data_IF_106044641040
#
_entry.id   IF_106044641040
#
_cell.length_a   1.000
_cell.length_b   1.000
_cell.length_c   1.000
_cell.angle_alpha   90.00
_cell.angle_beta   90.00
_cell.angle_gamma   90.00
#
_symmetry.space_group_name_H-M   'P 1'
#
loop_
_entity.id
_entity.type
_entity.pdbx_description
1 polymer ?
#
# COMPACT_ATOMS: atom_id res chain seq x y z
N UNK A 1 -12.04 6.44 16.34
CA UNK A 1 -11.82 5.97 14.92
C UNK A 1 -12.91 6.69 14.89
N UNK A 2 -12.47 7.27 13.20
CA UNK A 2 -13.28 8.07 12.27
C UNK A 2 -12.93 7.45 10.85
N UNK A 3 -13.88 7.16 10.39
CA UNK A 3 -14.18 6.31 8.92
C UNK A 3 -14.71 7.54 7.90
N UNK A 4 -14.05 7.52 6.55
CA UNK A 4 -14.64 8.37 5.35
C UNK A 4 -14.45 7.27 4.30
N UNK A 5 -15.50 6.87 3.85
CA UNK A 5 -15.66 6.08 2.42
C UNK A 5 -16.30 6.28 1.10
N UNK A 6 -15.34 6.62 0.27
CA UNK A 6 -15.66 6.82 -1.18
C UNK A 6 -15.73 5.86 -1.93
N UNK A 7 -16.66 6.09 -2.92
CA UNK A 7 -16.68 5.74 -3.88
C UNK A 7 -16.72 5.72 -5.27
N UNK A 8 -16.31 5.62 -6.02
CA UNK A 8 -16.42 5.76 -7.35
C UNK A 8 -15.30 6.80 -8.35
N UNK A 9 -15.60 6.88 -9.53
CA UNK A 9 -14.61 8.10 -10.49
C UNK A 9 -14.55 9.23 -10.37
N UNK A 10 -14.12 9.51 -8.72
CA UNK A 10 -13.25 10.79 -8.07
C UNK A 10 -11.66 10.54 -8.47
N UNK A 11 -10.36 11.45 -8.54
CA UNK A 11 -9.61 11.60 -8.05
C UNK A 11 -9.13 10.83 -6.83
N UNK A 12 -9.22 9.51 -6.31
CA UNK A 12 -9.12 8.94 -5.22
C UNK A 12 -7.63 9.28 -5.29
N UNK A 13 -6.62 9.37 -5.50
CA UNK A 13 -5.08 9.55 -5.64
C UNK A 13 -4.93 10.98 -4.49
N UNK A 14 -5.45 11.90 -5.22
CA UNK A 14 -5.72 13.48 -5.04
C UNK A 14 -6.24 13.70 -3.60
N UNK A 15 -7.78 12.78 -3.21
CA UNK A 15 -8.38 12.84 -2.41
C UNK A 15 -7.70 12.09 -1.00
N UNK A 16 -7.21 10.86 -1.31
CA UNK A 16 -6.45 10.60 -0.08
C UNK A 16 -4.86 11.78 0.27
N UNK A 17 -4.64 12.16 -0.31
CA UNK A 17 -3.19 13.09 -0.38
C UNK A 17 -3.95 14.31 0.38
N UNK A 18 -5.30 15.24 -0.27
CA UNK A 18 -5.85 16.19 0.35
C UNK A 18 -6.49 15.53 2.01
N UNK A 19 -6.96 14.86 2.61
CA UNK A 19 -7.23 13.88 3.47
C UNK A 19 -6.26 13.89 4.58
N UNK A 20 -4.52 13.54 3.69
CA UNK A 20 -3.87 13.53 4.72
C UNK A 20 -3.27 14.69 5.57
N UNK A 21 -3.32 15.27 4.60
CA UNK A 21 -2.61 16.95 5.12
C UNK A 21 -4.14 17.55 5.75
N UNK A 22 -5.37 17.42 5.23
CA UNK A 22 -6.37 18.12 6.55
C UNK A 22 -6.35 17.65 7.72
N UNK A 23 -6.02 16.39 8.44
CA UNK A 23 -5.40 16.15 9.34
C UNK A 23 -4.07 16.34 10.32
N UNK A 24 -2.98 16.65 9.09
CA UNK A 24 -1.85 17.14 9.53
C UNK A 24 -1.92 18.40 10.80
N UNK A 25 -1.21 17.83 11.80
CA UNK A 25 -1.55 19.37 12.92
C UNK A 25 -2.62 19.24 14.00
N UNK A 26 -3.93 19.14 13.09
CA UNK A 26 -5.39 18.48 14.27
C UNK A 26 -5.42 17.30 14.67
N UNK A 27 -4.36 16.71 14.72
CA UNK A 27 -4.48 15.19 15.29
C UNK A 27 -3.05 14.88 15.84
N UNK A 28 -2.88 14.24 17.00
CA UNK A 28 -1.51 13.78 17.95
C UNK A 28 -0.80 12.93 17.12
N UNK A 29 -1.58 11.74 16.26
CA UNK A 29 -0.64 10.90 15.59
C UNK A 29 -1.47 11.07 14.12
N UNK A 30 -0.74 11.10 12.91
CA UNK A 30 -1.14 11.23 11.66
C UNK A 30 -2.22 9.98 11.49
N UNK A 31 -3.26 10.29 10.82
CA UNK A 31 -3.98 8.75 10.63
C UNK A 31 -3.26 8.05 9.29
N UNK A 32 -3.35 6.52 9.31
CA UNK A 32 -3.03 5.72 8.14
C UNK A 32 -3.96 5.66 7.41
N UNK A 33 -3.88 6.11 5.85
CA UNK A 33 -4.79 6.33 4.94
C UNK A 33 -4.85 4.94 4.28
N UNK A 34 -5.82 4.56 4.17
CA UNK A 34 -6.77 3.07 3.91
C UNK A 34 -7.32 3.13 2.42
N UNK A 35 -6.23 2.56 1.56
CA UNK A 35 -7.16 2.27 0.23
C UNK A 35 -7.18 1.08 -0.29
N UNK A 36 -8.21 0.65 -1.49
CA UNK A 36 -8.27 -0.92 -2.04
C UNK A 36 -7.47 -0.86 -3.24
N UNK A 37 -7.58 -1.71 -4.16
CA UNK A 37 -6.14 -1.76 -4.93
C UNK A 37 -6.52 -0.74 -6.48
N UNK A 38 -7.11 0.28 -6.42
CA UNK A 38 -7.39 0.94 -7.54
C UNK A 38 -6.39 2.44 -7.12
N UNK A 39 -6.18 2.35 -5.65
CA UNK A 39 -5.03 3.40 -5.42
C UNK A 39 -3.49 2.43 -5.72
N UNK A 40 -3.25 1.33 -6.12
CA UNK A 40 -2.01 0.70 -6.63
C UNK A 40 -1.32 1.70 -7.34
N UNK A 41 0.16 1.91 -7.45
CA UNK A 41 1.00 2.06 -8.26
C UNK A 41 2.05 2.81 -7.80
N UNK A 42 3.25 2.84 -8.39
CA UNK A 42 4.60 3.29 -7.87
C UNK A 42 4.48 4.70 -8.03
N UNK A 43 4.38 5.46 -9.03
CA UNK A 43 4.28 7.03 -8.48
C UNK A 43 3.42 7.72 -7.25
N UNK A 44 2.28 7.04 -6.81
CA UNK A 44 1.34 7.52 -5.81
C UNK A 44 2.15 7.33 -4.80
N UNK A 45 2.61 5.31 -4.81
CA UNK A 45 2.83 5.37 -3.26
C UNK A 45 4.38 5.71 -3.14
N UNK A 46 4.89 6.52 -4.26
CA UNK A 46 6.63 7.33 -4.23
C UNK A 46 5.98 8.88 -3.49
N UNK A 47 5.11 9.65 -4.33
CA UNK A 47 4.19 10.56 -3.98
C UNK A 47 3.68 10.89 -2.17
N UNK A 48 3.58 9.49 -1.80
CA UNK A 48 2.97 9.46 -0.53
C UNK A 48 4.08 9.15 0.68
N UNK A 49 4.99 8.06 -0.15
CA UNK A 49 6.28 8.32 1.21
C UNK A 49 6.82 9.70 1.17
N UNK A 50 7.43 10.07 0.05
CA UNK A 50 7.94 11.55 0.04
C UNK A 50 7.16 12.67 0.69
N UNK A 51 5.68 12.43 1.04
CA UNK A 51 5.12 13.35 1.70
C UNK A 51 4.97 13.25 3.48
N UNK A 52 5.52 11.83 3.39
CA UNK A 52 5.77 11.40 4.91
C UNK A 52 4.41 10.25 5.11
N UNK A 53 3.34 10.08 4.52
CA UNK A 53 1.95 10.31 4.55
C UNK A 53 1.76 8.80 4.71
N UNK A 54 1.63 7.90 6.06
CA UNK A 54 1.45 6.54 6.50
C UNK A 54 0.08 5.93 5.59
N UNK A 55 0.20 4.50 5.20
CA UNK A 55 -0.94 4.26 4.41
C UNK A 55 -0.58 2.63 4.43
N UNK A 56 -2.18 2.19 4.17
CA UNK A 56 -2.73 0.64 3.72
C UNK A 56 -2.86 0.52 2.37
N UNK A 57 -2.81 -0.33 1.98
CA UNK A 57 -3.56 -0.53 0.49
C UNK A 57 -3.36 -2.14 -0.17
N UNK A 58 -4.62 -2.58 -0.62
CA UNK A 58 -4.29 -4.14 -1.35
C UNK A 58 -3.36 -4.20 -2.65
N UNK A 59 -2.79 -5.18 -2.46
CA UNK A 59 -1.97 -5.10 -3.73
C UNK A 59 -3.00 -5.68 -5.39
N UNK A 60 -2.50 -4.87 -5.94
CA UNK A 60 -3.59 -5.33 -7.06
C UNK A 60 -3.11 -6.28 -7.81
N UNK A 61 -1.76 -6.85 -7.91
CA UNK A 61 -1.71 -7.96 -9.01
C UNK A 61 -0.71 -9.24 -7.97
N UNK A 62 -1.67 -9.77 -7.60
CA UNK A 62 -1.37 -10.71 -6.73
C UNK A 62 -0.80 -12.00 -7.60
N UNK A 63 0.10 -12.43 -7.30
CA UNK A 63 0.49 -13.93 -8.13
C UNK A 63 0.29 -15.11 -7.95
N UNK A 64 -0.86 -15.69 -7.71
CA UNK A 64 -1.08 -17.07 -6.80
C UNK A 64 -0.07 -18.31 -7.11
N UNK A 65 0.64 -18.18 -8.02
CA UNK A 65 1.36 -19.21 -7.79
C UNK A 65 2.67 -18.70 -6.99
N UNK A 66 3.28 -17.40 -7.20
CA UNK A 66 3.88 -17.05 -5.67
C UNK A 66 3.75 -17.47 -4.68
N UNK A 67 2.09 -17.22 -4.65
CA UNK A 67 1.39 -16.73 -3.25
C UNK A 67 1.62 -18.37 -2.34
N UNK A 68 1.02 -19.61 -3.20
CA UNK A 68 1.39 -20.75 -3.39
C UNK A 68 2.55 -21.31 -3.10
N UNK A 69 3.80 -20.70 -3.82
CA UNK A 69 5.10 -21.12 -3.27
C UNK A 69 5.94 -21.05 -2.20
N UNK A 70 4.83 -19.56 -1.21
CA UNK A 70 5.05 -19.40 0.09
C UNK A 70 5.20 -20.59 1.22
N UNK A 71 6.62 -20.88 1.48
CA UNK A 71 6.82 -21.53 3.23
C UNK A 71 5.68 -21.58 3.98
N UNK A 72 4.83 -22.48 4.76
CA UNK A 72 4.08 -22.33 5.63
C UNK A 72 4.78 -21.71 7.15
N UNK A 73 6.34 -22.55 7.29
CA UNK A 73 7.14 -21.78 8.10
C UNK A 73 6.80 -20.44 8.34
N UNK A 74 6.90 -19.36 7.23
CA UNK A 74 7.00 -17.69 7.44
C UNK A 74 5.76 -17.34 8.24
N UNK A 75 5.02 -18.26 8.26
CA UNK A 75 4.01 -17.61 8.98
C UNK A 75 3.89 -18.03 10.20
N UNK A 76 4.84 -17.14 11.19
CA UNK A 76 4.69 -16.67 12.64
C UNK A 76 3.80 -16.20 13.24
N UNK A 77 3.22 -15.26 12.42
CA UNK A 77 2.30 -14.66 13.83
C UNK A 77 0.49 -14.88 13.78
N UNK A 78 -0.22 -15.22 14.51
CA UNK A 78 -1.58 -15.94 14.23
C UNK A 78 -2.90 -14.86 14.90
N UNK A 79 -3.51 -14.84 14.73
CA UNK A 79 -4.42 -14.16 15.34
C UNK A 79 -6.17 -14.90 14.91
N UNK A 80 -6.77 -14.61 15.33
CA UNK A 80 -8.42 -14.94 15.42
C UNK A 80 -9.14 -13.65 15.33
N UNK A 81 -10.25 -13.87 14.32
CA UNK A 81 -11.32 -12.58 13.59
C UNK A 81 -12.43 -13.38 13.31
N UNK A 82 -13.12 -12.83 13.91
CA UNK A 82 -14.87 -13.38 13.41
C UNK A 82 -15.15 -14.92 13.10
N UNK A 83 -14.40 -15.70 14.25
CA UNK A 83 -14.11 -17.45 14.55
C UNK A 83 -13.21 -18.19 12.95
N UNK A 84 -12.78 -17.00 12.48
CA UNK A 84 -11.66 -17.24 11.54
C UNK A 84 -10.67 -16.93 12.39
N UNK A 85 -9.47 -18.26 11.72
CA UNK A 85 -8.20 -18.08 12.22
C UNK A 85 -7.48 -18.00 10.98
N UNK A 86 -6.36 -17.07 11.33
CA UNK A 86 -5.39 -16.34 10.21
C UNK A 86 -3.58 -16.47 11.06
N UNK A 87 -3.01 -16.58 9.69
CA UNK A 87 -1.58 -16.24 10.10
C UNK A 87 -1.19 -15.78 8.87
N UNK A 88 -0.11 -14.49 9.52
CA UNK A 88 0.56 -13.23 9.16
C UNK A 88 2.20 -13.91 8.90
N UNK A 89 2.35 -13.09 7.19
CA UNK A 89 3.80 -13.23 7.26
C UNK A 89 3.86 -11.93 6.78
N UNK A 90 5.63 -11.20 6.66
CA UNK A 90 5.41 -10.03 6.50
C UNK A 90 6.80 -10.16 5.81
N UNK A 91 6.95 -9.81 5.07
CA UNK A 91 8.35 -9.34 3.99
C UNK A 91 8.56 -7.92 3.43
N UNK A 92 9.93 -7.56 2.95
CA UNK A 92 9.74 -5.97 2.64
C UNK A 92 9.90 -6.03 0.84
N UNK A 93 8.92 -5.70 0.28
CA UNK A 93 9.24 -5.11 -1.15
C UNK A 93 9.58 -4.07 -1.66
N UNK A 94 10.86 -4.05 -2.77
CA UNK A 94 11.50 -2.81 -3.23
C UNK A 94 10.47 -2.01 -4.51
N UNK A 95 9.93 -0.87 -4.45
CA UNK A 95 9.62 0.02 -5.71
C UNK A 95 10.74 0.43 -6.48
N UNK A 96 10.78 0.75 -7.41
CA UNK A 96 11.32 1.54 -8.61
C UNK A 96 10.32 2.50 -8.97
N UNK A 97 10.10 3.55 -8.79
CA UNK A 97 9.72 4.57 -9.68
C UNK A 97 10.24 5.66 -10.54
N UNK A 98 10.55 5.46 -11.60
CA UNK A 98 10.90 6.37 -12.76
C UNK A 98 10.04 7.42 -13.54
N UNK A 99 10.32 8.52 -12.95
CA UNK A 99 9.64 9.84 -13.70
C UNK A 99 9.86 9.46 -15.14
N UNK A 100 8.99 10.04 -15.74
CA UNK A 100 8.39 10.33 -17.39
C UNK A 100 8.85 11.76 -17.80
N UNK A 101 9.82 12.04 -18.67
CA UNK A 101 10.02 13.40 -19.04
C UNK A 101 8.72 13.52 -20.36
N UNK A 102 7.81 14.71 -19.74
CA UNK A 102 6.83 14.86 -20.35
C UNK A 102 6.96 15.37 -21.94
N UNK A 103 8.29 15.76 -22.12
CA UNK A 103 8.65 16.46 -23.47
C UNK A 103 9.26 14.74 -24.52
N UNK A 104 9.85 13.94 -23.86
CA UNK A 104 10.70 12.77 -24.27
C UNK A 104 9.57 11.70 -24.52
N UNK A 105 9.02 11.53 -23.85
CA UNK A 105 8.38 10.37 -23.22
C UNK A 105 8.90 9.04 -22.89
N UNK A 106 10.36 9.73 -21.93
CA UNK A 106 11.22 8.32 -21.35
C UNK A 106 11.36 8.47 -20.07
N UNK A 107 11.84 7.50 -19.63
CA UNK A 107 12.38 7.93 -18.43
C UNK A 107 13.38 8.54 -18.10
N UNK A 108 12.98 9.43 -17.27
CA UNK A 108 14.65 10.29 -16.83
C UNK A 108 15.41 10.00 -16.53
N UNK A 109 16.42 10.17 -17.41
CA UNK A 109 17.89 9.70 -17.22
C UNK A 109 18.39 9.88 -15.54
N UNK A 110 18.59 9.14 -14.25
CA UNK A 110 19.25 9.35 -13.17
C UNK A 110 17.64 9.87 -11.62
N UNK A 111 16.85 9.64 -12.64
CA UNK A 111 15.67 10.06 -11.31
C UNK A 111 14.99 9.01 -10.68
N UNK A 112 15.89 7.67 -10.83
CA UNK A 112 15.19 6.68 -10.12
C UNK A 112 14.99 6.47 -8.71
N UNK A 113 13.72 6.63 -8.34
CA UNK A 113 13.99 6.56 -6.88
C UNK A 113 13.42 4.83 -6.40
N UNK A 114 14.22 4.47 -6.20
CA UNK A 114 14.03 3.34 -4.84
C UNK A 114 13.84 3.31 -3.90
N UNK A 115 12.16 2.83 -2.86
CA UNK A 115 11.47 2.56 -2.08
C UNK A 115 11.17 1.74 -1.44
N UNK A 116 10.87 1.17 0.03
CA UNK A 116 10.59 0.00 0.39
C UNK A 116 9.65 -0.36 1.20
N UNK A 117 8.50 -0.83 1.04
CA UNK A 117 7.24 -0.88 1.93
C UNK A 117 7.30 -2.25 2.59
N UNK A 118 6.69 -2.42 3.30
CA UNK A 118 6.16 -3.57 4.29
C UNK A 118 5.19 -4.22 3.10
N UNK A 119 5.48 -5.80 3.26
CA UNK A 119 4.01 -6.15 2.29
C UNK A 119 3.67 -7.51 3.41
N UNK A 120 2.20 -7.20 3.64
CA UNK A 120 1.80 -8.33 4.85
C UNK A 120 0.86 -9.44 4.07
N UNK A 121 1.19 -10.57 4.29
CA UNK A 121 0.25 -12.10 3.86
C UNK A 121 -0.49 -11.80 4.80
N UNK A 122 -1.30 -12.47 4.68
CA UNK A 122 -2.86 -12.95 5.66
C UNK A 122 -3.61 -13.93 4.94
N UNK A 123 -3.36 -15.45 5.59
CA UNK A 123 -3.66 -16.39 5.10
C UNK A 123 -4.94 -16.67 6.57
N UNK A 124 -6.07 -17.17 5.62
CA UNK A 124 -7.31 -17.44 6.73
C UNK A 124 -6.74 -19.41 6.37
N UNK A 125 -6.70 -19.58 7.81
CA UNK A 125 -6.84 -21.13 7.98
C UNK A 125 -7.57 -22.16 7.90
N UNK A 126 -8.92 -20.97 7.92
CA UNK A 126 -10.30 -21.81 7.80
C UNK A 126 -10.93 -21.58 7.04
N UNK A 127 -10.79 -21.55 5.35
CA UNK A 127 -11.55 -21.63 4.53
C UNK A 127 -11.60 -22.84 3.79
#
# INVERSE_FOLDING_TARGET
MYFEIQEGKGDLRGHIKALAHKWDGEVEQSPVMVFDREGHGSEFFFGLVQDGIAFVTWEKYANAVELAAIDDDKFEEHFEFNGKRYSIFEEQKAFVYRPIDPDTNKAEKGKGHEYVLRRIYIWNKTS
#
